data_IF_412616238809
#
_entry.id   IF_412616238809
#
_cell.length_a   1.000
_cell.length_b   1.000
_cell.length_c   1.000
_cell.angle_alpha   90.00
_cell.angle_beta   90.00
_cell.angle_gamma   90.00
#
_symmetry.space_group_name_H-M   'P 1'
#
loop_
_entity.id
_entity.type
_entity.pdbx_description
1 polymer ?
#
# COMPACT_ATOMS: atom_id res chain seq x y z
N UNK A 1 30.94 45.03 45.18
CA UNK A 1 29.83 45.36 46.21
C UNK A 1 28.35 45.04 45.47
N UNK A 2 28.15 44.36 45.18
CA UNK A 2 26.49 44.80 43.69
C UNK A 2 26.63 42.59 43.60
N UNK A 3 25.16 42.78 44.82
CA UNK A 3 24.24 42.98 44.84
C UNK A 3 23.24 41.78 44.40
N UNK A 4 22.64 40.92 44.65
CA UNK A 4 21.92 39.89 44.34
C UNK A 4 20.81 40.27 43.55
N UNK A 5 20.80 39.49 42.26
CA UNK A 5 19.49 39.35 41.42
C UNK A 5 18.36 39.03 42.07
N UNK A 6 17.28 40.08 42.09
CA UNK A 6 15.93 40.49 41.96
C UNK A 6 15.21 39.52 41.05
N UNK A 7 14.23 38.66 41.86
CA UNK A 7 13.95 37.62 40.38
C UNK A 7 12.49 38.43 40.14
N UNK A 8 11.72 38.76 39.33
CA UNK A 8 10.51 39.10 38.45
C UNK A 8 9.67 38.16 38.18
N UNK A 9 8.27 38.70 38.65
CA UNK A 9 7.41 37.67 39.30
C UNK A 9 6.09 37.93 37.55
N UNK A 10 6.69 37.79 36.57
CA UNK A 10 6.20 37.22 35.66
C UNK A 10 6.53 35.62 34.55
N UNK A 11 6.67 34.84 34.48
CA UNK A 11 7.31 33.63 33.80
C UNK A 11 6.60 33.25 32.29
N UNK A 12 7.43 34.79 31.73
CA UNK A 12 6.97 34.15 30.08
C UNK A 12 8.01 34.95 29.12
N UNK A 13 9.23 33.96 28.89
CA UNK A 13 10.61 33.96 27.84
C UNK A 13 9.40 34.40 26.95
N UNK A 14 10.45 35.52 26.03
CA UNK A 14 9.69 35.77 24.30
C UNK A 14 10.23 34.99 23.51
N UNK A 15 9.25 34.76 22.65
CA UNK A 15 10.39 33.95 21.40
C UNK A 15 10.21 32.32 21.20
N UNK A 16 8.85 32.19 20.88
CA UNK A 16 9.00 31.09 19.81
C UNK A 16 7.93 31.16 19.35
N UNK A 17 7.94 31.85 17.64
CA UNK A 17 6.66 31.90 16.93
C UNK A 17 6.03 30.63 16.66
N UNK A 18 4.55 29.77 17.02
CA UNK A 18 4.20 28.68 16.63
C UNK A 18 4.56 28.40 15.29
N UNK A 19 6.05 27.56 15.19
CA UNK A 19 6.35 26.41 13.49
C UNK A 19 5.01 26.25 13.27
N UNK A 20 4.12 26.47 12.25
CA UNK A 20 3.15 25.87 11.77
C UNK A 20 3.51 24.37 10.95
N UNK A 21 2.85 23.33 11.31
CA UNK A 21 3.11 22.06 10.77
C UNK A 21 3.18 22.10 9.36
N UNK A 22 4.49 22.43 8.92
CA UNK A 22 5.36 21.98 7.79
C UNK A 22 4.61 20.50 7.45
N UNK A 23 3.76 20.64 6.16
CA UNK A 23 3.37 19.34 6.29
C UNK A 23 4.50 19.46 4.57
N UNK A 24 5.69 19.15 4.93
CA UNK A 24 6.59 18.79 4.00
C UNK A 24 6.65 17.30 3.61
N UNK A 25 5.89 16.65 3.15
CA UNK A 25 6.05 15.51 2.88
C UNK A 25 6.69 15.03 1.86
N UNK A 26 8.29 14.44 2.28
CA UNK A 26 9.36 13.92 2.14
C UNK A 26 8.64 12.82 1.10
N UNK A 27 9.02 13.20 -0.37
CA UNK A 27 8.02 12.08 -0.87
C UNK A 27 8.75 10.70 -0.42
N UNK A 28 7.77 9.70 -0.13
CA UNK A 28 8.56 8.45 0.32
C UNK A 28 9.46 7.37 -0.79
N UNK A 29 8.93 7.76 -2.22
CA UNK A 29 9.87 7.70 -2.84
C UNK A 29 11.22 7.88 -3.40
N UNK A 30 12.32 6.89 -4.12
CA UNK A 30 13.69 7.14 -4.56
C UNK A 30 13.30 8.31 -5.94
N UNK A 31 13.76 9.63 -5.56
CA UNK A 31 14.03 10.69 -6.29
C UNK A 31 14.04 10.14 -7.57
N UNK A 32 15.00 9.53 -8.23
CA UNK A 32 14.99 8.73 -9.90
C UNK A 32 13.88 8.28 -10.56
N UNK A 33 12.99 7.52 -9.51
CA UNK A 33 11.60 6.67 -9.77
C UNK A 33 10.38 8.22 -10.12
N UNK A 34 10.69 9.57 -9.53
CA UNK A 34 9.59 10.80 -9.43
C UNK A 34 10.12 11.18 -11.04
N UNK A 35 11.31 11.32 -11.45
CA UNK A 35 11.96 12.04 -12.52
C UNK A 35 11.75 11.24 -13.22
N UNK A 36 11.64 9.97 -13.93
CA UNK A 36 10.95 9.15 -15.10
C UNK A 36 9.97 9.57 -15.75
N UNK A 37 9.97 10.15 -17.00
CA UNK A 37 8.63 10.31 -17.96
C UNK A 37 7.86 8.87 -17.65
N UNK A 38 8.32 8.03 -17.76
CA UNK A 38 7.47 7.04 -18.10
C UNK A 38 8.07 5.73 -16.95
N UNK A 39 7.50 5.08 -16.19
CA UNK A 39 7.77 4.17 -14.74
C UNK A 39 7.30 3.00 -14.89
N UNK A 40 7.96 2.06 -15.56
CA UNK A 40 7.70 0.62 -15.71
C UNK A 40 7.86 -0.22 -14.85
N UNK A 41 6.52 -1.02 -14.39
CA UNK A 41 6.43 -1.88 -13.55
C UNK A 41 5.67 -3.37 -14.25
N UNK A 42 7.63 -3.69 -14.65
CA UNK A 42 7.62 -4.59 -15.50
C UNK A 42 7.32 -5.95 -15.15
N UNK A 43 7.52 -6.43 -14.15
CA UNK A 43 6.69 -8.18 -13.36
C UNK A 43 5.23 -7.55 -12.96
N UNK A 44 4.53 -6.49 -12.85
CA UNK A 44 3.52 -6.21 -12.78
C UNK A 44 2.75 -6.34 -14.03
N UNK A 45 3.68 -5.91 -15.22
CA UNK A 45 3.11 -5.77 -16.86
C UNK A 45 2.32 -4.61 -16.91
N UNK A 46 2.77 -3.09 -16.10
CA UNK A 46 2.03 -2.34 -16.00
C UNK A 46 2.95 -1.10 -15.79
N UNK A 47 2.83 0.29 -16.27
CA UNK A 47 3.55 1.56 -16.21
C UNK A 47 2.63 2.56 -16.44
N UNK A 48 3.08 3.82 -16.22
CA UNK A 48 2.73 5.31 -15.65
C UNK A 48 2.25 6.36 -17.00
N UNK A 49 2.08 5.63 -18.02
CA UNK A 49 1.57 6.12 -19.55
C UNK A 49 -0.16 5.16 -19.25
N UNK A 50 -0.43 4.34 -18.53
CA UNK A 50 -1.85 4.06 -18.23
C UNK A 50 -2.70 5.08 -17.03
N UNK A 51 -3.99 5.53 -17.21
CA UNK A 51 -4.03 6.22 -16.05
C UNK A 51 -4.41 5.33 -14.93
N UNK A 52 -3.33 5.27 -14.03
CA UNK A 52 -3.15 4.44 -12.62
C UNK A 52 -4.18 4.78 -11.79
N UNK A 53 -4.10 6.21 -11.56
CA UNK A 53 -5.69 6.82 -10.44
C UNK A 53 -7.09 6.54 -10.79
N UNK A 54 -7.14 6.75 -12.22
CA UNK A 54 -8.64 5.75 -12.64
C UNK A 54 -8.53 4.33 -12.68
N UNK A 55 -7.42 3.60 -12.62
CA UNK A 55 -7.41 2.18 -11.91
C UNK A 55 -7.65 1.88 -10.61
N UNK A 56 -6.65 2.29 -9.77
CA UNK A 56 -6.28 1.91 -8.71
C UNK A 56 -6.35 2.86 -7.67
N UNK A 57 -7.24 4.23 -7.89
CA UNK A 57 -7.18 5.45 -6.98
C UNK A 57 -8.02 4.96 -5.68
N UNK A 58 -9.56 4.28 -6.07
CA UNK A 58 -10.76 3.84 -5.07
C UNK A 58 -10.11 2.37 -4.39
N UNK A 59 -8.83 1.76 -4.83
CA UNK A 59 -8.24 0.81 -4.01
C UNK A 59 -8.11 1.02 -2.83
N UNK A 60 -8.66 0.15 -1.65
CA UNK A 60 -8.19 0.58 -0.27
C UNK A 60 -7.29 -1.01 0.75
N UNK A 61 -7.54 -2.01 -0.26
CA UNK A 61 -6.99 -3.29 0.04
C UNK A 61 -5.82 -3.78 -0.92
N UNK A 62 -4.81 -3.86 -0.10
CA UNK A 62 -3.99 -5.13 -1.28
C UNK A 62 -3.58 -6.14 -0.55
N UNK A 63 -4.27 -7.43 -0.47
CA UNK A 63 -4.35 -8.78 -0.23
C UNK A 63 -3.26 -9.43 -0.98
N UNK A 64 -1.96 -9.80 -0.36
CA UNK A 64 -0.74 -10.98 -1.18
C UNK A 64 -1.31 -12.10 -0.54
N UNK A 65 -0.94 -13.03 -1.43
CA UNK A 65 -0.72 -14.81 -1.43
C UNK A 65 0.31 -15.36 -2.58
N UNK A 66 0.67 -16.62 -1.63
CA UNK A 66 1.97 -17.26 -2.30
C UNK A 66 1.37 -17.69 -4.01
N UNK A 67 0.07 -18.23 -4.18
CA UNK A 67 -0.25 -19.03 -5.33
C UNK A 67 -1.22 -17.97 -6.27
N UNK A 68 -0.67 -17.98 -7.71
CA UNK A 68 -1.74 -17.57 -8.62
C UNK A 68 -3.41 -17.96 -8.61
N UNK A 69 -3.36 -19.65 -8.45
CA UNK A 69 -5.07 -20.11 -7.87
C UNK A 69 -5.70 -19.58 -7.19
N UNK A 70 -4.63 -19.35 -5.75
CA UNK A 70 -4.84 -18.68 -4.44
C UNK A 70 -5.79 -17.22 -4.79
N UNK A 71 -4.76 -16.40 -5.16
CA UNK A 71 -5.26 -14.72 -5.73
C UNK A 71 -6.35 -14.79 -6.47
N UNK A 72 -6.58 -15.66 -7.46
CA UNK A 72 -7.96 -16.04 -8.41
C UNK A 72 -9.62 -16.40 -7.66
N UNK A 73 -8.67 -17.15 -6.59
CA UNK A 73 -10.26 -17.81 -5.71
C UNK A 73 -10.43 -16.68 -4.73
N UNK A 74 -9.61 -16.02 -4.05
CA UNK A 74 -9.83 -14.95 -3.08
C UNK A 74 -10.51 -13.88 -3.64
N UNK A 75 -10.19 -13.57 -5.27
CA UNK A 75 -10.93 -12.00 -5.79
C UNK A 75 -12.51 -12.89 -6.36
N UNK A 76 -12.49 -13.56 -6.38
CA UNK A 76 -13.79 -14.22 -6.80
C UNK A 76 -15.12 -14.31 -5.52
N UNK A 77 -14.02 -15.03 -4.43
CA UNK A 77 -14.72 -15.21 -3.20
C UNK A 77 -15.22 -13.55 -2.69
N UNK A 78 -14.17 -12.58 -2.22
CA UNK A 78 -14.38 -11.18 -1.71
C UNK A 78 -15.73 -10.51 -3.20
N UNK A 79 -15.53 -11.50 -4.04
CA UNK A 79 -16.86 -10.28 -5.08
C UNK A 79 -18.04 -11.08 -4.38
N UNK A 80 -18.08 -12.70 -4.25
CA UNK A 80 -19.44 -13.44 -3.85
C UNK A 80 -19.81 -12.97 -2.39
N UNK A 81 -18.55 -12.25 -1.60
CA UNK A 81 -19.06 -11.77 -0.55
C UNK A 81 -19.78 -10.73 -0.15
N UNK A 82 -19.41 -9.47 -1.24
CA UNK A 82 -20.19 -8.41 -1.31
C UNK A 82 -21.55 -8.51 -1.34
N UNK A 83 -21.69 -9.48 -2.44
CA UNK A 83 -23.44 -9.76 -3.06
C UNK A 83 -23.93 -10.71 -1.51
N UNK A 84 -23.46 -11.42 -0.77
CA UNK A 84 -23.82 -11.55 0.53
C UNK A 84 -24.21 -11.08 1.54
N UNK A 85 -23.65 -9.88 1.59
CA UNK A 85 -23.90 -8.80 2.36
C UNK A 85 -25.23 -7.23 1.76
N UNK A 86 -25.55 -7.62 0.41
CA UNK A 86 -26.57 -7.07 -0.36
C UNK A 86 -25.80 -5.75 -1.20
N UNK A 87 -24.59 -5.95 -1.10
CA UNK A 87 -24.04 -5.10 -2.51
C UNK A 87 -24.14 -6.11 -3.91
N UNK A 88 -24.26 -5.53 -5.11
CA UNK A 88 -23.76 -5.17 -6.19
C UNK A 88 -22.60 -6.43 -6.50
N UNK A 89 -22.65 -8.08 -7.19
CA UNK A 89 -21.03 -8.01 -7.40
C UNK A 89 -20.10 -7.29 -7.90
N UNK A 90 -19.14 -6.89 -7.62
CA UNK A 90 -18.31 -6.26 -8.53
C UNK A 90 -17.59 -6.93 -9.76
N UNK A 91 -17.37 -6.67 -10.37
CA UNK A 91 -16.50 -7.26 -11.92
C UNK A 91 -15.07 -7.64 -11.16
N UNK A 92 -14.79 -8.86 -11.04
CA UNK A 92 -13.29 -9.11 -11.11
C UNK A 92 -12.23 -9.23 -12.13
N UNK A 93 -11.75 -8.23 -12.17
CA UNK A 93 -10.70 -7.56 -13.29
C UNK A 93 -9.64 -8.22 -13.15
N UNK A 94 -8.85 -9.25 -14.28
CA UNK A 94 -7.64 -9.22 -14.22
C UNK A 94 -6.68 -8.15 -14.77
N UNK A 95 -5.39 -7.91 -14.46
CA UNK A 95 -5.10 -6.66 -14.15
C UNK A 95 -3.23 -7.66 -14.73
N UNK A 96 -2.58 -6.64 -15.64
CA UNK A 96 -1.60 -7.20 -16.06
C UNK A 96 -0.92 -8.22 -16.61
N UNK A 97 0.62 -8.67 -16.81
CA UNK A 97 0.87 -10.08 -17.19
C UNK A 97 0.85 -10.77 -15.89
N UNK A 98 1.19 -12.43 -16.35
CA UNK A 98 0.52 -13.44 -15.58
C UNK A 98 1.87 -14.37 -15.55
N UNK A 99 3.21 -13.76 -15.91
CA UNK A 99 4.38 -14.36 -16.17
C UNK A 99 5.02 -14.67 -14.62
N UNK A 100 4.61 -13.97 -13.38
CA UNK A 100 5.43 -13.60 -12.04
C UNK A 100 4.18 -13.32 -11.18
N UNK A 101 3.56 -12.33 -11.56
CA UNK A 101 2.29 -12.17 -10.64
C UNK A 101 0.88 -12.30 -11.52
N UNK A 102 0.13 -12.99 -10.57
CA UNK A 102 -1.31 -12.83 -11.45
C UNK A 102 -2.15 -11.74 -10.16
N UNK A 103 -2.54 -10.77 -10.82
CA UNK A 103 -3.26 -9.16 -9.87
C UNK A 103 -4.85 -9.41 -10.53
N UNK A 104 -5.49 -9.65 -9.64
CA UNK A 104 -6.99 -9.50 -9.74
C UNK A 104 -7.63 -7.99 -8.88
N UNK A 105 -8.28 -7.43 -9.40
CA UNK A 105 -8.87 -6.39 -8.92
C UNK A 105 -10.32 -6.81 -8.30
N UNK A 106 -11.44 -6.36 -7.31
CA UNK A 106 -12.49 -6.50 -7.20
C UNK A 106 -12.91 -5.45 -6.22
N UNK A 107 -13.69 -4.54 -6.73
CA UNK A 107 -14.15 -3.23 -5.84
C UNK A 107 -12.99 -2.09 -5.57
N UNK A 108 -13.15 -2.46 -4.16
CA UNK A 108 -12.02 -1.47 -3.63
C UNK A 108 -10.59 -2.32 -2.90
N UNK A 109 -10.37 -4.05 -3.66
CA UNK A 109 -9.85 -4.65 -3.17
C UNK A 109 -8.99 -4.97 -4.42
N UNK A 110 -7.79 -5.40 -4.03
CA UNK A 110 -6.30 -6.00 -4.73
C UNK A 110 -5.75 -7.19 -4.46
N UNK A 111 -6.10 -8.47 -5.30
CA UNK A 111 -5.88 -10.13 -4.37
C UNK A 111 -4.54 -10.14 -5.76
N UNK A 112 -3.52 -10.21 -5.36
CA UNK A 112 -1.80 -10.52 -5.93
C UNK A 112 -1.26 -11.80 -5.99
N UNK A 113 -1.03 -12.76 -6.18
CA UNK A 113 0.39 -13.41 -6.12
C UNK A 113 1.41 -12.89 -5.84
N UNK A 114 2.10 -13.45 -5.10
CA UNK A 114 4.11 -13.14 -4.61
C UNK A 114 4.86 -14.23 -4.70
N UNK A 115 4.29 -15.72 -5.31
CA UNK A 115 5.28 -16.44 -5.39
C UNK A 115 5.91 -17.01 -3.93
N UNK A 116 7.56 -17.75 -3.78
CA UNK A 116 7.71 -17.87 -2.53
C UNK A 116 8.84 -17.21 -2.27
N UNK A 117 9.25 -17.14 -1.12
CA UNK A 117 10.52 -16.54 -0.91
C UNK A 117 10.60 -14.97 -0.58
N UNK A 118 10.91 -14.60 0.44
CA UNK A 118 11.66 -13.22 0.35
C UNK A 118 11.93 -12.54 -0.75
N UNK A 119 12.75 -12.72 -1.59
CA UNK A 119 12.89 -11.94 -3.11
C UNK A 119 11.91 -11.68 -3.90
N UNK A 120 11.05 -12.93 -4.01
CA UNK A 120 9.90 -12.49 -4.83
C UNK A 120 9.21 -11.72 -4.44
N UNK A 121 9.10 -12.00 -2.99
CA UNK A 121 7.44 -10.88 -2.51
C UNK A 121 8.37 -9.10 -3.18
N UNK A 122 9.56 -9.15 -2.24
CA UNK A 122 10.28 -7.48 -2.41
C UNK A 122 10.07 -7.19 -3.68
N UNK A 123 10.18 -8.16 -4.84
CA UNK A 123 9.90 -7.71 -6.56
C UNK A 123 8.51 -6.90 -6.63
N UNK A 124 7.47 -7.46 -5.49
CA UNK A 124 6.54 -7.52 -6.03
C UNK A 124 6.31 -6.12 -5.36
N UNK A 125 6.60 -6.08 -3.60
CA UNK A 125 6.27 -5.40 -2.66
C UNK A 125 6.57 -3.28 -3.17
N UNK A 126 8.39 -3.59 -4.00
CA UNK A 126 8.63 -2.80 -4.93
C UNK A 126 7.75 -1.81 -5.49
N UNK A 127 7.56 -2.60 -6.80
CA UNK A 127 6.76 -2.21 -7.60
C UNK A 127 5.09 -2.11 -7.20
N UNK A 128 4.47 -2.41 -6.55
CA UNK A 128 3.18 -1.85 -5.67
C UNK A 128 3.27 -0.53 -4.87
N UNK A 129 4.54 -0.75 -4.53
CA UNK A 129 4.64 0.79 -3.64
C UNK A 129 4.94 2.06 -4.54
N UNK A 130 5.56 1.76 -5.95
CA UNK A 130 5.32 2.81 -6.36
C UNK A 130 4.42 3.06 -7.47
N UNK A 131 3.22 2.06 -7.46
CA UNK A 131 2.20 2.25 -8.11
C UNK A 131 0.83 2.76 -7.38
N UNK A 132 1.54 2.26 -5.80
CA UNK A 132 0.45 3.07 -4.90
C UNK A 132 0.90 5.12 -4.86
N UNK A 133 2.09 5.19 -4.92
CA UNK A 133 3.04 6.72 -5.47
C UNK A 133 2.03 7.78 -6.16
N UNK A 134 2.01 6.87 -7.64
CA UNK A 134 1.53 6.98 -9.27
C UNK A 134 0.32 7.32 -9.15
N UNK A 135 -0.31 6.32 -8.38
CA UNK A 135 -1.79 6.49 -7.91
C UNK A 135 -2.05 7.35 -6.72
N UNK A 136 -1.35 7.60 -6.62
CA UNK A 136 -1.94 8.43 -4.89
C UNK A 136 -2.78 8.38 -4.03
N UNK A 137 -2.52 7.19 -3.91
CA UNK A 137 -3.17 5.91 -2.89
C UNK A 137 -2.45 5.36 -1.07
N UNK A 138 -1.09 6.11 -1.57
CA UNK A 138 0.16 5.36 -0.54
C UNK A 138 -0.09 5.54 0.59
N UNK A 139 -1.16 6.54 1.48
CA UNK A 139 -1.79 6.58 2.78
C UNK A 139 -2.74 6.26 2.98
N UNK A 140 -3.88 5.36 2.08
CA UNK A 140 -5.36 5.36 2.55
C UNK A 140 -5.28 3.81 2.37
N UNK A 141 -4.03 2.99 1.59
CA UNK A 141 -4.41 1.66 1.54
C UNK A 141 -3.77 0.80 2.47
N UNK A 142 -4.36 -0.21 2.82
CA UNK A 142 -3.85 -1.53 4.44
C UNK A 142 -3.34 -2.47 3.12
N UNK A 143 -2.09 -3.46 3.34
CA UNK A 143 -1.71 -4.33 3.06
C UNK A 143 -1.93 -5.96 3.95
N UNK A 144 -2.48 -6.98 3.46
CA UNK A 144 -2.47 -8.39 4.14
C UNK A 144 -2.06 -9.38 3.07
N UNK A 145 -0.99 -9.77 4.51
CA UNK A 145 -0.52 -11.48 3.72
C UNK A 145 -1.48 -12.79 4.24
N UNK A 146 -1.47 -12.75 3.41
CA UNK A 146 -2.65 -14.07 3.57
C UNK A 146 -1.83 -15.35 2.84
N UNK A 147 -1.40 -16.45 3.86
CA UNK A 147 -0.41 -16.95 3.45
C UNK A 147 -0.67 -18.48 4.42
N UNK A 148 0.61 -19.21 3.98
CA UNK A 148 0.09 -21.21 5.00
C UNK A 148 1.58 -20.93 5.81
N UNK A 149 1.54 -21.47 7.33
CA UNK A 149 2.96 -21.44 8.12
C UNK A 149 2.75 -22.76 8.47
N UNK A 150 3.97 -23.19 9.41
CA UNK A 150 3.57 -24.60 9.99
C UNK A 150 4.15 -23.61 11.35
N UNK A 151 2.61 -24.17 12.01
CA UNK A 151 2.22 -23.69 13.41
C UNK A 151 3.26 -24.17 14.74
N UNK A 152 3.65 -23.57 15.78
CA UNK A 152 4.84 -24.18 16.68
C UNK A 152 3.20 -24.37 17.87
N UNK A 153 3.08 -25.52 18.49
CA UNK A 153 2.04 -25.27 19.71
C UNK A 153 0.69 -24.91 19.51
N UNK A 154 0.26 -25.28 18.35
CA UNK A 154 -0.89 -24.84 18.32
C UNK A 154 -1.75 -26.03 17.33
N UNK A 155 -3.01 -26.45 17.60
CA UNK A 155 -3.63 -27.02 16.37
C UNK A 155 -3.59 -27.01 15.37
N UNK A 156 -3.58 -27.74 13.92
CA UNK A 156 -4.04 -27.87 12.66
C UNK A 156 -4.95 -26.81 12.57
N UNK A 157 -5.08 -25.64 11.76
CA UNK A 157 -6.08 -25.20 10.96
C UNK A 157 -6.50 -23.60 12.04
N UNK A 158 -5.39 -23.50 12.97
CA UNK A 158 -5.41 -22.33 14.03
C UNK A 158 -4.77 -21.18 12.79
#
# INVERSE_FOLDING_TARGET
MSGEPRVDKTGTQAGETPRSPESSTSSRMAAYSRGLKTDVFYHLGLDTDMDLHATFGNVKFFVLMGSAQRAEYFAEAMGNALVSKGMPKPVVERLGKTERYSMYKVGPVVSVSHGMGGPSIHILLNELAKLCDRAGIVDSVKWIRMGTSGGCGVPPGT
#
